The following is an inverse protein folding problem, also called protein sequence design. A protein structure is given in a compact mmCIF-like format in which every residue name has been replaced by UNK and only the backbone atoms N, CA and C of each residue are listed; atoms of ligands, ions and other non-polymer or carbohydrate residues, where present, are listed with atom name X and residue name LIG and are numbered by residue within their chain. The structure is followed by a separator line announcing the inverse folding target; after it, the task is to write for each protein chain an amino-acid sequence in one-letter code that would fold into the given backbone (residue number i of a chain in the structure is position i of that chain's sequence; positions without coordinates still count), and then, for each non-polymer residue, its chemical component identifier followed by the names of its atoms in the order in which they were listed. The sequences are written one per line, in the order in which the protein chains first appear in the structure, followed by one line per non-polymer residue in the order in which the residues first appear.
data_IF_349294538801
#
_entry.id   IF_349294538801
#
_cell.length_a   1.000
_cell.length_b   1.000
_cell.length_c   1.000
_cell.angle_alpha   90.00
_cell.angle_beta   90.00
_cell.angle_gamma   90.00
#
_symmetry.space_group_name_H-M   'P 1'
#
loop_
_entity.id
_entity.type
_entity.pdbx_description
1 polymer ?
#
# COMPACT_ATOMS: atom_id res chain seq x y z
N UNK A 1 -25.55 -10.76 13.44
CA UNK A 1 -24.23 -10.48 11.95
C UNK A 1 -24.44 -9.08 11.79
N UNK A 2 -23.18 -8.11 11.78
CA UNK A 2 -23.24 -6.87 11.43
C UNK A 2 -23.95 -7.01 10.46
N UNK A 3 -24.20 -5.25 9.72
CA UNK A 3 -24.92 -5.11 8.51
C UNK A 3 -23.48 -4.89 8.06
N UNK A 4 -23.58 -5.10 6.20
CA UNK A 4 -22.05 -5.01 5.69
C UNK A 4 -22.00 -4.31 4.46
N UNK A 5 -21.45 -3.36 4.13
CA UNK A 5 -21.33 -3.08 2.81
C UNK A 5 -19.98 -3.28 1.80
N UNK A 6 -20.04 -3.31 0.78
CA UNK A 6 -18.94 -2.84 0.02
C UNK A 6 -18.09 -2.35 0.22
N UNK A 7 -16.77 -1.72 0.23
CA UNK A 7 -15.66 -0.49 0.04
C UNK A 7 -15.47 -0.50 -1.77
N UNK A 8 -15.76 -1.59 -2.59
CA UNK A 8 -15.38 -1.87 -3.58
C UNK A 8 -16.65 -2.61 -4.44
N UNK A 9 -17.21 -2.33 -5.39
CA UNK A 9 -18.17 -3.13 -6.36
C UNK A 9 -18.27 -4.42 -6.12
N UNK A 10 -19.15 -5.37 -5.32
CA UNK A 10 -18.86 -6.73 -5.17
C UNK A 10 -18.83 -7.41 -6.40
N UNK A 11 -18.95 -7.31 -7.98
CA UNK A 11 -18.59 -8.11 -8.88
C UNK A 11 -17.74 -7.37 -10.00
N UNK A 12 -16.96 -6.16 -9.43
CA UNK A 12 -16.42 -4.64 -10.65
C UNK A 12 -15.39 -4.32 -9.30
N UNK A 13 -14.64 -4.84 -9.01
CA UNK A 13 -13.32 -4.37 -8.63
C UNK A 13 -12.63 -3.09 -8.56
N UNK A 14 -12.86 -2.53 -9.44
CA UNK A 14 -12.27 -1.12 -10.23
C UNK A 14 -12.99 -0.59 -10.02
N UNK A 15 -14.34 -0.26 -9.44
CA UNK A 15 -15.43 0.57 -8.87
C UNK A 15 -15.24 0.57 -6.96
N UNK A 16 -15.24 1.85 -6.59
CA UNK A 16 -14.91 2.12 -5.23
C UNK A 16 -16.42 3.16 -4.93
N UNK A 17 -16.56 2.87 -3.59
CA UNK A 17 -17.38 4.06 -2.73
C UNK A 17 -16.80 5.16 -2.72
N UNK A 18 -17.98 6.01 -3.15
CA UNK A 18 -17.52 7.33 -3.17
C UNK A 18 -18.81 8.24 -2.45
N UNK A 19 -20.19 7.61 -2.31
CA UNK A 19 -21.27 7.88 -1.64
C UNK A 19 -21.91 7.40 -1.12
N UNK A 20 -23.16 7.48 -0.30
CA UNK A 20 -24.01 6.75 0.55
C UNK A 20 -25.22 7.54 1.30
N UNK A 21 -26.25 6.96 1.06
CA UNK A 21 -27.69 7.59 1.69
C UNK A 21 -28.49 6.78 1.98
N UNK A 22 -29.44 6.96 3.31
CA UNK A 22 -30.53 6.42 3.19
C UNK A 22 -31.97 6.19 2.41
N UNK A 23 -31.31 7.10 1.40
CA UNK A 23 -32.45 7.80 0.48
C UNK A 23 -31.94 7.53 -1.26
N UNK A 24 -32.70 6.27 -1.75
CA UNK A 24 -32.45 6.43 -3.26
C UNK A 24 -32.77 7.77 -3.88
N UNK A 25 -33.00 8.32 -3.61
CA UNK A 25 -33.37 9.58 -4.34
C UNK A 25 -31.95 10.40 -4.39
N UNK A 26 -31.53 10.92 -3.60
CA UNK A 26 -30.03 11.92 -3.17
C UNK A 26 -28.61 10.97 -3.90
N UNK A 27 -29.00 9.50 -3.81
CA UNK A 27 -27.56 9.03 -5.05
C UNK A 27 -28.03 8.79 -6.13
N UNK A 28 -29.27 9.02 -6.58
CA UNK A 28 -29.81 9.01 -8.03
C UNK A 28 -29.31 10.67 -8.77
N UNK A 29 -29.42 11.66 -7.82
CA UNK A 29 -28.53 12.72 -8.04
C UNK A 29 -27.42 12.79 -8.10
N UNK A 30 -26.51 11.98 -7.11
CA UNK A 30 -25.59 12.39 -6.83
C UNK A 30 -24.71 11.94 -8.01
N UNK A 31 -25.29 10.45 -8.77
CA UNK A 31 -25.09 9.60 -9.68
C UNK A 31 -25.20 11.02 -11.34
N UNK A 32 -26.12 11.48 -11.33
CA UNK A 32 -26.30 12.52 -12.32
C UNK A 32 -25.11 13.65 -12.56
N UNK A 33 -24.12 13.94 -11.17
CA UNK A 33 -23.24 14.83 -11.16
C UNK A 33 -21.96 14.27 -11.63
N UNK A 34 -22.13 13.02 -11.01
CA UNK A 34 -20.38 11.78 -11.37
C UNK A 34 -20.12 12.08 -12.88
N UNK A 35 -19.00 12.34 -13.10
CA UNK A 35 -18.17 12.22 -14.22
C UNK A 35 -17.65 10.97 -14.16
N UNK A 36 -18.21 9.82 -15.17
CA UNK A 36 -17.63 8.71 -15.61
C UNK A 36 -18.70 7.68 -14.87
N UNK A 37 -18.09 6.31 -15.38
CA UNK A 37 -19.28 5.07 -14.92
C UNK A 37 -19.15 5.03 -13.84
N UNK A 38 -20.50 4.88 -13.36
CA UNK A 38 -21.38 4.50 -11.97
C UNK A 38 -21.86 3.26 -11.80
N UNK A 39 -21.40 3.03 -10.89
CA UNK A 39 -22.63 1.40 -10.09
C UNK A 39 -23.87 2.09 -8.92
N UNK A 40 -24.53 1.66 -8.66
CA UNK A 40 -25.47 1.62 -7.77
C UNK A 40 -25.65 0.33 -7.08
N UNK A 41 -25.80 0.42 -5.62
CA UNK A 41 -25.76 -0.47 -4.84
C UNK A 41 -27.22 -0.27 -4.27
N UNK A 42 -28.30 -1.33 -3.79
CA UNK A 42 -29.32 -1.24 -2.46
C UNK A 42 -29.30 -2.28 -1.61
N UNK A 43 -28.68 -1.75 -0.21
CA UNK A 43 -28.82 -2.92 0.35
C UNK A 43 -30.00 -2.76 1.72
N UNK A 44 -31.11 -4.40 1.36
CA UNK A 44 -32.07 -4.11 2.18
C UNK A 44 -31.98 -4.59 3.32
N UNK A 45 -31.53 -3.95 4.30
CA UNK A 45 -31.65 -3.80 5.83
C UNK A 45 -32.99 -3.59 5.91
N UNK A 46 -33.19 -3.55 7.53
CA UNK A 46 -34.49 -3.04 8.33
C UNK A 46 -34.61 -1.22 7.64
N UNK A 47 -33.42 -0.61 7.87
CA UNK A 47 -33.30 0.45 6.92
C UNK A 47 -32.35 0.26 5.83
N UNK A 48 -32.61 0.54 4.70
CA UNK A 48 -32.04 0.47 3.57
C UNK A 48 -31.05 1.77 3.41
N UNK A 49 -29.94 1.25 2.78
CA UNK A 49 -28.58 1.99 2.37
C UNK A 49 -28.67 1.96 1.19
N UNK A 50 -28.40 3.00 0.35
CA UNK A 50 -27.80 2.82 -0.62
C UNK A 50 -26.50 3.06 -1.88
N UNK A 51 -25.56 3.26 -1.71
CA UNK A 51 -24.22 3.16 -2.70
C UNK A 51 -23.85 3.51 -4.16
N UNK A 52 -23.33 4.71 -4.05
CA UNK A 52 -22.68 4.95 -4.93
C UNK A 52 -21.33 4.51 -5.34
N UNK A 53 -21.16 3.57 -6.51
CA UNK A 53 -19.47 3.48 -6.76
C UNK A 53 -18.82 4.06 -7.94
N UNK A 54 -17.81 4.49 -8.05
CA UNK A 54 -17.94 5.49 -9.19
C UNK A 54 -16.10 4.78 -9.56
N UNK A 55 -16.04 4.26 -11.25
CA UNK A 55 -14.87 3.64 -11.60
C UNK A 55 -13.65 4.51 -11.57
N UNK A 56 -12.55 4.02 -11.09
CA UNK A 56 -11.37 4.65 -11.68
C UNK A 56 -11.10 4.31 -13.21
N UNK A 57 -10.48 5.06 -14.22
CA UNK A 57 -10.40 4.70 -15.33
C UNK A 57 -9.03 3.80 -15.56
N UNK A 58 -9.16 2.79 -15.82
CA UNK A 58 -7.93 1.61 -15.82
C UNK A 58 -7.07 2.04 -16.64
N UNK A 59 -5.52 2.19 -16.26
CA UNK A 59 -4.61 2.91 -16.93
C UNK A 59 -3.85 1.56 -17.41
N UNK A 60 -3.66 1.86 -18.99
CA UNK A 60 -2.40 0.49 -19.96
C UNK A 60 -2.64 -0.55 -19.16
N UNK A 61 -2.31 -1.97 -19.68
CA UNK A 61 -1.48 -3.13 -18.99
C UNK A 61 -0.30 -2.87 -18.72
N UNK A 62 0.00 -3.83 -17.75
CA UNK A 62 1.43 -3.61 -17.18
C UNK A 62 2.16 -3.97 -18.39
N UNK A 63 2.11 -5.39 -19.02
CA UNK A 63 2.77 -5.35 -20.54
C UNK A 63 3.01 -4.53 -21.13
N UNK A 64 1.82 -3.21 -21.39
CA UNK A 64 2.13 -1.90 -22.05
C UNK A 64 2.93 -0.92 -21.67
N UNK A 65 3.37 -1.19 -20.70
CA UNK A 65 4.11 -0.03 -20.07
C UNK A 65 5.50 -0.52 -20.58
N UNK A 66 6.26 -0.09 -21.37
CA UNK A 66 7.88 0.61 -21.93
C UNK A 66 8.44 0.56 -20.72
N UNK A 67 9.06 0.20 -19.87
CA UNK A 67 10.09 0.19 -18.52
C UNK A 67 11.24 0.28 -19.04
N UNK A 68 11.39 0.52 -20.28
CA UNK A 68 13.31 0.55 -20.62
C UNK A 68 13.87 1.87 -19.97
N UNK A 69 15.21 1.49 -20.25
CA UNK A 69 15.64 2.71 -19.36
C UNK A 69 16.16 4.07 -19.68
N UNK A 70 15.51 4.21 -21.27
CA UNK A 70 15.34 5.38 -21.75
C UNK A 70 13.87 6.19 -21.52
N UNK A 71 12.98 5.23 -21.08
CA UNK A 71 11.63 5.98 -20.83
C UNK A 71 12.05 6.29 -19.05
N UNK A 72 12.32 5.61 -18.37
CA UNK A 72 12.83 5.94 -16.67
C UNK A 72 13.54 7.01 -17.12
N UNK A 73 14.96 7.12 -17.59
CA UNK A 73 15.65 8.69 -17.38
C UNK A 73 14.67 9.57 -17.74
N UNK A 74 13.85 9.66 -18.79
CA UNK A 74 13.42 10.87 -19.15
C UNK A 74 12.27 11.25 -18.05
N UNK A 75 11.93 10.73 -17.06
CA UNK A 75 10.97 10.87 -16.19
C UNK A 75 11.47 10.88 -14.60
N UNK A 76 13.04 10.52 -14.74
CA UNK A 76 13.84 10.59 -13.42
C UNK A 76 14.80 11.96 -13.66
N UNK A 77 15.20 12.72 -14.94
CA UNK A 77 15.75 13.34 -15.16
C UNK A 77 15.59 14.68 -14.35
N UNK A 78 16.72 15.21 -13.91
CA UNK A 78 16.56 16.52 -13.45
C UNK A 78 16.34 16.02 -11.44
N UNK A 79 16.02 15.05 -11.03
CA UNK A 79 15.54 14.78 -9.59
C UNK A 79 16.94 14.28 -8.73
N UNK A 80 16.44 14.30 -7.44
CA UNK A 80 18.04 14.06 -6.72
C UNK A 80 18.11 12.62 -7.50
N UNK A 81 19.67 12.38 -7.04
CA UNK A 81 19.88 11.34 -7.14
C UNK A 81 19.72 9.84 -6.09
N UNK A 82 18.97 10.25 -4.97
CA UNK A 82 18.35 9.52 -3.88
C UNK A 82 16.77 8.66 -4.76
N UNK A 83 16.07 9.41 -5.28
CA UNK A 83 14.93 9.31 -6.01
C UNK A 83 15.05 8.59 -7.51
N UNK A 84 16.17 8.92 -7.72
CA UNK A 84 16.57 7.86 -9.26
C UNK A 84 16.54 6.62 -9.19
N UNK A 85 17.54 6.28 -8.52
CA UNK A 85 18.19 4.78 -8.13
C UNK A 85 16.75 4.21 -7.16
N UNK A 86 16.37 5.03 -6.20
CA UNK A 86 15.18 3.90 -5.00
C UNK A 86 14.07 4.13 -6.48
N UNK A 87 14.09 4.51 -7.67
CA UNK A 87 12.58 4.78 -8.39
C UNK A 87 13.35 3.50 -9.42
N UNK A 88 14.26 3.55 -10.19
CA UNK A 88 14.91 2.21 -10.81
C UNK A 88 14.42 1.24 -9.85
N UNK A 89 14.82 0.82 -8.83
CA UNK A 89 15.24 -0.23 -7.64
C UNK A 89 13.41 -0.41 -7.81
N UNK A 90 12.53 0.25 -7.59
CA UNK A 90 11.06 0.03 -7.56
C UNK A 90 10.45 -0.58 -8.74
N UNK A 91 10.54 -0.03 -10.12
CA UNK A 91 10.73 -0.99 -11.35
C UNK A 91 11.08 -2.00 -11.63
N UNK A 92 12.47 -2.50 -11.14
CA UNK A 92 12.76 -4.15 -11.54
C UNK A 92 12.16 -4.73 -10.54
N UNK A 93 11.83 -4.39 -8.97
CA UNK A 93 10.69 -4.89 -8.53
C UNK A 93 9.45 -5.02 -8.38
N UNK A 94 8.84 -4.33 -9.31
CA UNK A 94 7.57 -4.44 -9.70
C UNK A 94 7.84 -5.30 -11.13
N UNK A 95 8.39 -5.33 -12.04
CA UNK A 95 8.81 -6.24 -13.16
C UNK A 95 8.66 -7.59 -12.70
N UNK A 96 9.65 -7.91 -11.50
CA UNK A 96 9.75 -9.40 -10.99
C UNK A 96 8.64 -9.29 -10.39
N UNK A 97 7.83 -8.93 -9.60
CA UNK A 97 6.83 -9.12 -9.34
C UNK A 97 5.51 -9.61 -10.14
N UNK A 98 5.71 -8.50 -11.04
CA UNK A 98 5.03 -9.18 -12.58
C UNK A 98 4.99 -10.46 -13.02
N UNK A 99 6.63 -10.87 -12.95
CA UNK A 99 7.06 -11.84 -14.15
C UNK A 99 6.48 -13.11 -12.91
N UNK A 100 6.63 -13.41 -11.68
CA UNK A 100 6.64 -14.03 -11.25
C UNK A 100 4.64 -14.49 -10.52
N UNK A 101 3.94 -13.77 -11.42
CA UNK A 101 2.52 -13.99 -11.62
C UNK A 101 2.02 -14.20 -12.92
N UNK A 102 1.52 -15.18 -13.75
CA UNK A 102 0.75 -15.03 -14.75
C UNK A 102 0.51 -13.68 -15.10
N UNK A 103 0.90 -13.24 -16.34
CA UNK A 103 0.67 -11.68 -16.24
C UNK A 103 -0.66 -11.36 -16.81
N UNK A 104 -1.64 -11.97 -17.09
CA UNK A 104 -2.89 -11.75 -16.94
C UNK A 104 -3.60 -11.69 -16.02
N UNK A 105 -3.03 -11.65 -14.61
CA UNK A 105 -4.14 -11.45 -13.45
C UNK A 105 -3.45 -9.99 -12.85
N UNK A 106 -2.45 -8.74 -13.88
CA UNK A 106 -2.03 -7.97 -12.97
C UNK A 106 -2.01 -6.75 -14.20
N UNK A 107 -3.42 -5.83 -13.70
CA UNK A 107 -3.60 -4.58 -13.96
C UNK A 107 -3.21 -3.41 -13.42
N UNK A 108 -2.60 -2.41 -14.41
CA UNK A 108 -2.39 -1.07 -13.91
C UNK A 108 -3.45 -0.34 -13.88
N UNK A 109 -3.43 0.47 -12.25
CA UNK A 109 -4.69 1.40 -12.05
C UNK A 109 -4.45 2.17 -11.97
N UNK A 110 -3.16 3.24 -11.76
CA UNK A 110 -2.81 5.11 -12.70
C UNK A 110 -1.21 4.85 -12.85
N UNK A 111 -0.77 6.15 -13.35
CA UNK A 111 0.50 5.83 -13.62
C UNK A 111 1.39 6.50 -12.92
N UNK A 112 2.92 5.61 -13.10
CA UNK A 112 4.12 5.68 -12.27
C UNK A 112 4.29 7.40 -11.86
N UNK A 113 4.42 7.52 -10.35
CA UNK A 113 4.98 8.48 -9.86
C UNK A 113 6.37 9.17 -9.21
N UNK A 114 7.23 9.57 -9.99
CA UNK A 114 8.48 9.91 -9.49
C UNK A 114 8.37 10.70 -8.49
N UNK A 115 7.65 11.42 -8.56
CA UNK A 115 7.81 12.87 -7.26
C UNK A 115 7.18 12.06 -6.18
N UNK A 116 6.14 10.93 -5.95
CA UNK A 116 5.94 10.64 -4.61
C UNK A 116 6.90 9.66 -3.88
N UNK A 117 7.80 9.03 -4.79
CA UNK A 117 9.03 8.25 -4.06
C UNK A 117 10.36 9.30 -3.58
N UNK A 118 10.53 10.56 -4.41
CA UNK A 118 11.29 12.16 -3.65
C UNK A 118 10.47 11.94 -2.00
N UNK A 119 9.03 12.22 -2.08
CA UNK A 119 8.29 12.07 -0.80
C UNK A 119 8.39 11.15 0.38
N UNK A 120 9.18 10.00 -0.36
CA UNK A 120 8.43 8.59 0.76
C UNK A 120 9.94 8.74 1.36
N UNK A 121 11.22 9.28 1.13
CA UNK A 121 12.54 9.42 1.17
C UNK A 121 12.69 10.66 2.27
N UNK A 122 12.00 11.62 1.51
CA UNK A 122 12.00 12.74 2.66
C UNK A 122 11.59 12.22 4.22
N UNK A 123 10.44 11.43 4.49
CA UNK A 123 9.84 11.56 5.48
C UNK A 123 10.41 10.36 6.12
N UNK A 124 11.79 9.57 5.65
CA UNK A 124 12.41 8.54 6.79
C UNK A 124 13.20 9.22 7.79
N UNK A 125 13.15 9.18 8.75
CA UNK A 125 14.44 9.36 9.79
C UNK A 125 15.78 9.00 10.06
N UNK A 126 15.82 8.97 8.74
CA UNK A 126 17.60 8.43 7.95
C UNK A 126 18.57 8.30 9.45
N UNK A 127 19.33 7.42 9.61
CA UNK A 127 20.38 7.47 11.11
C UNK A 127 19.04 7.12 12.11
N UNK A 128 18.11 6.84 12.07
CA UNK A 128 17.58 6.12 13.96
C UNK A 128 17.87 4.89 13.49
N UNK A 129 17.59 4.17 14.91
CA UNK A 129 17.76 2.69 14.92
C UNK A 129 16.95 1.99 13.45
N UNK A 130 17.45 0.87 13.40
CA UNK A 130 17.12 0.24 12.09
C UNK A 130 15.33 -0.25 12.06
N UNK A 131 15.12 -0.83 12.55
CA UNK A 131 13.38 -0.64 12.69
C UNK A 131 12.93 0.60 11.73
N UNK A 132 13.33 1.67 12.68
CA UNK A 132 12.39 2.81 12.20
C UNK A 132 12.82 2.92 10.72
N UNK A 133 13.84 3.38 10.58
CA UNK A 133 14.07 3.54 9.17
C UNK A 133 13.72 2.39 8.20
N UNK A 134 13.88 1.65 8.24
CA UNK A 134 13.36 0.02 7.59
C UNK A 134 11.76 0.19 7.40
N UNK A 135 11.15 0.55 8.56
CA UNK A 135 9.56 0.81 8.86
C UNK A 135 8.86 1.93 8.37
N UNK A 136 9.72 3.10 8.47
CA UNK A 136 9.24 4.58 8.22
C UNK A 136 9.61 4.53 6.22
N UNK A 137 10.37 4.06 6.31
CA UNK A 137 10.86 3.66 4.43
C UNK A 137 9.39 2.67 4.04
N UNK A 138 9.06 1.71 4.73
CA UNK A 138 8.04 1.23 3.57
C UNK A 138 6.92 1.48 3.86
N UNK A 139 6.63 2.34 5.05
CA UNK A 139 5.26 2.89 5.77
C UNK A 139 4.97 4.22 4.42
N UNK A 140 5.91 4.77 4.03
CA UNK A 140 5.60 6.07 2.91
C UNK A 140 5.87 5.91 2.23
N UNK A 141 6.89 4.44 1.66
CA UNK A 141 6.70 3.90 -0.08
C UNK A 141 5.00 3.43 -0.03
N UNK A 142 4.72 2.83 0.28
CA UNK A 142 3.02 2.31 1.01
C UNK A 142 2.24 3.36 0.53
N UNK A 143 1.73 4.23 1.62
CA UNK A 143 1.65 5.18 1.55
C UNK A 143 1.35 6.38 0.51
N UNK A 144 2.67 6.79 0.05
CA UNK A 144 2.80 7.32 -1.42
C UNK A 144 2.46 6.69 -2.56
N UNK A 145 2.06 5.40 -2.99
CA UNK A 145 2.19 4.43 -3.56
C UNK A 145 2.03 5.21 -4.61
N UNK A 146 3.53 4.89 -5.18
CA UNK A 146 4.02 6.08 -6.17
C UNK A 146 3.94 5.02 -7.36
N UNK A 147 4.34 3.54 -7.48
CA UNK A 147 4.02 2.16 -8.41
C UNK A 147 2.25 2.19 -8.64
N UNK A 148 1.95 1.94 -10.29
CA UNK A 148 1.45 1.52 -10.53
C UNK A 148 0.05 0.48 -9.60
N UNK A 149 1.15 -0.31 -9.27
CA UNK A 149 0.42 -1.53 -8.39
C UNK A 149 1.80 -2.47 -7.84
N UNK A 150 1.36 -3.37 -7.29
CA UNK A 150 2.40 -4.27 -5.90
C UNK A 150 2.84 -3.10 -4.95
N UNK A 151 2.45 -1.84 -4.71
CA UNK A 151 3.44 -1.17 -3.85
C UNK A 151 3.55 -1.81 -2.56
N UNK A 152 2.78 -2.66 -1.72
CA UNK A 152 2.70 -3.18 -0.85
C UNK A 152 4.54 -4.12 -0.83
N UNK A 153 4.27 -5.20 -1.89
CA UNK A 153 5.54 -6.15 -2.41
C UNK A 153 6.48 -5.29 -2.54
N UNK A 154 6.79 -4.48 -2.94
CA UNK A 154 8.16 -3.97 -3.47
C UNK A 154 8.46 -2.84 -2.07
N UNK A 155 7.78 -2.51 -1.24
CA UNK A 155 7.56 -1.66 -0.48
C UNK A 155 8.33 -2.63 1.30
N UNK A 156 8.38 -3.96 0.86
CA UNK A 156 8.65 -5.23 1.65
C UNK A 156 9.91 -5.60 1.36
N UNK A 157 10.04 -5.65 0.37
CA UNK A 157 11.56 -5.86 -0.75
C UNK A 157 12.74 -4.39 0.02
N UNK A 158 12.01 -3.38 -0.50
CA UNK A 158 12.99 -2.15 -0.23
C UNK A 158 13.28 -2.03 1.36
N UNK A 159 12.30 -2.49 2.25
CA UNK A 159 12.16 -2.72 3.88
C UNK A 159 13.72 -4.23 3.90
N UNK A 160 13.61 -4.75 3.29
CA UNK A 160 14.68 -5.87 3.13
C UNK A 160 16.26 -5.28 2.65
N UNK A 161 15.88 -4.15 1.68
CA UNK A 161 17.63 -3.92 1.48
C UNK A 161 17.98 -2.80 2.52
N UNK A 162 16.73 -2.40 3.22
CA UNK A 162 17.32 -1.09 3.92
C UNK A 162 17.49 -1.94 5.56
N UNK A 163 17.66 -3.17 5.78
CA UNK A 163 17.88 -3.96 6.59
C UNK A 163 19.39 -5.11 6.19
N UNK A 164 19.88 -4.95 5.15
CA UNK A 164 20.90 -5.69 4.37
C UNK A 164 22.02 -4.62 3.83
N UNK A 165 21.63 -3.08 4.14
CA UNK A 165 22.28 -1.97 3.52
C UNK A 165 23.16 -1.66 5.08
N UNK A 166 22.08 -2.26 6.12
CA UNK A 166 22.99 -2.02 7.44
C UNK A 166 24.24 -3.26 8.27
N UNK A 167 23.31 -4.52 7.24
CA UNK A 167 23.90 -5.67 8.05
C UNK A 167 24.05 -6.61 6.83
N UNK A 168 24.76 -6.58 5.73
CA UNK A 168 24.65 -7.72 4.57
C UNK A 168 24.75 -9.17 5.04
N UNK A 169 24.72 -9.67 5.94
CA UNK A 169 24.48 -10.99 6.34
C UNK A 169 23.08 -10.97 6.82
N UNK A 170 22.26 -10.05 6.94
CA UNK A 170 20.43 -10.60 7.18
C UNK A 170 20.09 -11.40 6.02
N UNK A 171 19.59 -12.33 6.58
CA UNK A 171 18.82 -13.38 5.38
C UNK A 171 16.82 -13.09 6.11
N UNK A 172 16.63 -12.61 4.92
CA UNK A 172 15.12 -12.30 5.38
C UNK A 172 14.48 -13.89 5.46
N UNK A 173 13.83 -14.33 7.06
CA UNK A 173 13.54 -15.41 6.85
C UNK A 173 12.66 -16.16 5.70
N UNK A 174 13.10 -17.54 5.73
CA UNK A 174 13.00 -17.77 4.86
C UNK A 174 11.78 -18.22 4.56
N UNK A 175 11.45 -17.95 3.26
CA UNK A 175 9.74 -18.35 2.42
C UNK A 175 9.23 -19.82 2.27
N UNK A 176 10.27 -20.55 1.87
CA UNK A 176 10.19 -21.96 1.62
C UNK A 176 9.81 -23.10 2.91
N UNK A 177 10.15 -22.35 4.51
CA UNK A 177 9.11 -23.21 5.12
C UNK A 177 7.57 -23.49 4.99
N UNK A 178 6.76 -24.29 3.97
CA UNK A 178 5.79 -23.93 3.61
C UNK A 178 5.14 -22.33 2.73
N UNK A 179 5.31 -21.88 1.82
CA UNK A 179 4.80 -20.63 1.05
C UNK A 179 3.37 -19.93 2.23
N UNK A 180 2.85 -21.39 3.17
CA UNK A 180 1.50 -20.81 3.92
C UNK A 180 2.09 -20.02 4.97
N UNK A 181 3.41 -20.72 5.97
CA UNK A 181 3.74 -20.24 6.79
C UNK A 181 4.32 -18.56 6.64
N UNK A 182 5.15 -18.58 5.91
CA UNK A 182 5.35 -17.05 5.57
C UNK A 182 4.24 -16.14 4.95
N UNK A 183 3.40 -16.55 4.80
CA UNK A 183 2.03 -15.68 3.77
C UNK A 183 1.33 -15.74 5.13
N UNK A 184 0.85 -16.77 5.71
CA UNK A 184 0.01 -16.87 7.05
C UNK A 184 0.62 -15.61 8.21
N UNK A 185 2.15 -15.24 7.95
CA UNK A 185 2.55 -14.50 9.03
C UNK A 185 2.65 -13.18 8.67
N UNK A 186 2.87 -13.04 7.06
CA UNK A 186 2.50 -11.41 6.52
C UNK A 186 1.09 -11.15 6.12
N UNK A 187 0.35 -11.89 6.11
CA UNK A 187 -0.70 -11.54 5.41
C UNK A 187 -1.42 -11.42 6.79
N UNK A 188 -1.85 -11.17 7.68
CA UNK A 188 -2.59 -10.41 9.09
C UNK A 188 -1.73 -8.95 8.91
N UNK A 189 -0.51 -8.91 8.71
CA UNK A 189 -0.12 -7.60 8.48
C UNK A 189 -0.09 -6.88 7.61
N UNK A 190 -0.61 -7.59 6.06
CA UNK A 190 -1.07 -6.59 4.85
C UNK A 190 -2.06 -6.21 5.15
N UNK A 191 -3.06 -6.96 6.03
CA UNK A 191 -4.30 -6.87 5.37
C UNK A 191 -4.59 -5.74 6.62
N UNK A 192 -4.05 -5.56 8.12
CA UNK A 192 -4.19 -4.34 8.38
C UNK A 192 -3.75 -3.11 7.82
N UNK A 193 -2.42 -3.40 7.07
CA UNK A 193 -1.90 -1.97 6.40
C UNK A 193 -2.84 -1.90 5.53
N UNK A 194 -3.81 -2.45 4.87
CA UNK A 194 -4.97 -2.33 3.65
C UNK A 194 -5.64 -1.46 4.56
N UNK A 195 -6.45 -1.84 5.55
CA UNK A 195 -7.23 -1.80 6.63
C UNK A 195 -7.17 -0.03 6.57
N UNK A 196 -5.66 0.19 7.06
CA UNK A 196 -5.28 1.81 8.07
C UNK A 196 -5.63 2.51 6.60
N UNK A 197 -4.72 1.67 5.59
CA UNK A 197 -5.13 3.08 4.53
C UNK A 197 -6.39 3.50 3.95
N UNK A 198 -6.93 2.20 4.12
CA UNK A 198 -8.55 2.25 3.50
C UNK A 198 -9.35 3.91 4.15
N UNK A 199 -9.33 2.96 5.79
CA UNK A 199 -9.82 4.13 6.48
C UNK A 199 -9.06 5.61 6.88
N UNK A 200 -8.23 5.79 6.83
CA UNK A 200 -7.21 6.68 6.23
C UNK A 200 -7.72 7.55 5.37
N UNK A 201 -7.97 6.98 4.01
CA UNK A 201 -8.53 7.94 2.58
C UNK A 201 -10.32 8.05 3.06
N UNK A 202 -10.77 7.07 3.42
CA UNK A 202 -12.28 7.15 3.73
C UNK A 202 -13.63 7.12 4.95
N UNK A 203 -12.23 8.03 5.84
CA UNK A 203 -12.25 8.17 7.14
C UNK A 203 -13.93 9.18 7.99
N UNK A 204 -14.25 10.03 7.23
CA UNK A 204 -15.57 11.11 6.65
C UNK A 204 -16.81 9.72 6.24
N UNK A 205 -16.28 9.08 5.11
CA UNK A 205 -17.36 8.22 4.72
C UNK A 205 -17.68 7.87 5.42
N UNK A 206 -16.58 6.86 6.09
CA UNK A 206 -16.93 5.58 7.17
C UNK A 206 -17.17 5.94 7.93
N UNK A 207 -17.24 7.25 8.73
CA UNK A 207 -18.45 7.91 9.65
C UNK A 207 -19.87 7.75 9.17
N UNK A 208 -20.22 8.34 8.08
CA UNK A 208 -21.27 8.94 7.47
C UNK A 208 -22.12 6.76 7.27
N UNK A 209 -21.10 6.21 7.01
CA UNK A 209 -21.57 4.59 6.66
C UNK A 209 -22.14 3.90 8.41
N UNK A 210 -21.38 4.68 9.10
CA UNK A 210 -21.41 4.24 10.95
C UNK A 210 -23.27 4.38 11.23
N UNK A 211 -23.22 6.03 11.14
CA UNK A 211 -24.41 7.29 10.93
C UNK A 211 -25.41 6.73 10.63
N UNK A 212 -25.59 5.21 9.41
CA UNK A 212 -26.19 5.32 8.52
C UNK A 212 -26.86 3.75 9.30
N UNK A 213 -25.90 3.59 10.30
CA UNK A 213 -25.80 1.66 11.00
C UNK A 213 -25.34 0.71 10.19
N UNK A 214 -24.34 0.99 9.39
CA UNK A 214 -23.26 -0.61 9.25
C UNK A 214 -22.20 -0.36 9.86
N UNK A 215 -21.87 -1.50 10.54
CA UNK A 215 -21.25 -1.89 11.26
C UNK A 215 -19.38 -2.05 10.65
N UNK A 216 -20.07 -2.79 9.54
CA UNK A 216 -18.93 -3.86 8.26
C UNK A 216 -18.67 -3.21 7.21
N UNK A 217 -17.19 -2.65 6.74
CA UNK A 217 -17.09 -2.28 5.58
C UNK A 217 -16.11 -3.44 4.67
N UNK A 218 -16.69 -4.07 3.62
CA UNK A 218 -15.01 -5.10 2.99
C UNK A 218 -15.14 -4.38 2.03
N UNK A 219 -13.39 -4.75 1.92
CA UNK A 219 -12.96 -4.17 0.62
C UNK A 219 -12.18 -5.45 -0.04
N UNK A 220 -12.07 -5.40 -1.12
CA UNK A 220 -11.70 -6.21 -2.33
C UNK A 220 -10.45 -7.46 -1.24
N UNK A 221 -10.96 -8.91 -1.28
CA UNK A 221 -9.80 -9.51 -0.74
C UNK A 221 -10.67 -10.19 0.22
N UNK A 222 -11.51 -9.97 0.61
CA UNK A 222 -12.36 -10.26 1.95
C UNK A 222 -11.66 -9.55 2.93
N UNK A 223 -11.42 -8.23 3.09
CA UNK A 223 -10.77 -7.08 4.21
C UNK A 223 -11.51 -6.69 4.40
N UNK A 224 -12.17 -7.16 5.82
CA UNK A 224 -13.29 -6.48 6.51
C UNK A 224 -12.83 -5.77 7.80
N UNK A 225 -13.13 -4.30 7.57
CA UNK A 225 -13.22 -2.86 8.48
C UNK A 225 -14.67 -2.73 9.46
N UNK A 226 -14.05 -3.18 10.74
CA UNK A 226 -15.08 -2.96 11.90
C UNK A 226 -14.98 -1.53 12.11
N UNK A 227 -16.31 -0.60 11.82
CA UNK A 227 -16.21 0.66 11.94
C UNK A 227 -15.99 1.03 13.03
N UNK A 228 -16.75 0.32 14.41
CA UNK A 228 -16.16 0.58 15.64
C UNK A 228 -14.66 0.89 16.10
N UNK A 229 -13.82 -0.01 15.54
CA UNK A 229 -12.25 -0.42 15.72
C UNK A 229 -11.52 0.75 15.16
N UNK A 230 -12.52 2.19 15.05
CA UNK A 230 -11.88 2.88 14.36
C UNK A 230 -12.67 4.11 14.94
N UNK A 231 -11.31 5.45 14.63
CA UNK A 231 -12.19 6.54 15.21
C UNK A 231 -12.16 7.24 13.69
N UNK A 232 -13.44 7.68 13.94
CA UNK A 232 -14.13 7.76 12.24
C UNK A 232 -14.19 9.61 12.17
N UNK A 233 -14.92 10.39 13.50
CA UNK A 233 -15.55 11.34 13.39
C UNK A 233 -14.06 12.68 13.34
N UNK A 234 -13.47 12.78 13.23
CA UNK A 234 -11.92 13.48 12.67
C UNK A 234 -12.07 14.69 11.12
N UNK A 235 -11.85 15.87 11.26
CA UNK A 235 -11.67 16.03 9.98
C UNK A 235 -10.91 15.24 9.40
N UNK A 236 -11.10 15.57 7.68
CA UNK A 236 -10.39 14.94 7.02
C UNK A 236 -8.74 14.93 7.13
N UNK A 237 -8.39 15.80 7.17
CA UNK A 237 -6.51 16.47 6.99
C UNK A 237 -5.73 15.60 8.17
N UNK A 238 -6.77 15.60 9.63
CA UNK A 238 -6.18 15.07 10.91
C UNK A 238 -6.47 13.68 10.46
N UNK A 239 -7.49 13.13 9.98
CA UNK A 239 -7.20 11.19 9.49
C UNK A 239 -6.20 10.89 8.67
N UNK A 240 -6.11 11.92 7.81
CA UNK A 240 -4.95 11.60 6.94
C UNK A 240 -3.33 11.56 7.38
N UNK A 241 -3.19 12.78 8.79
CA UNK A 241 -2.51 12.31 9.40
C UNK A 241 -2.57 11.31 11.03
N UNK A 242 -3.25 11.14 11.44
CA UNK A 242 -3.24 10.28 12.50
C UNK A 242 -3.60 8.38 11.90
N UNK A 243 -3.85 8.54 10.97
CA UNK A 243 -4.01 7.08 10.07
C UNK A 243 -2.48 6.71 9.55
N UNK A 244 -1.95 7.90 9.01
CA UNK A 244 -0.43 7.78 8.15
C UNK A 244 0.30 7.11 9.13
N UNK A 245 0.55 7.93 10.84
CA UNK A 245 1.15 7.76 11.87
C UNK A 245 0.94 6.65 12.57
N UNK A 246 -0.43 5.61 12.73
CA UNK A 246 -0.17 4.42 12.92
C UNK A 246 -0.25 3.75 11.84
N UNK A 247 0.20 3.70 10.42
CA UNK A 247 0.50 2.41 9.97
C UNK A 247 1.85 2.62 9.88
N UNK A 248 2.75 3.80 9.77
CA UNK A 248 4.09 3.79 10.24
C UNK A 248 4.45 3.39 11.30
N UNK A 249 3.58 3.19 12.52
CA UNK A 249 3.95 2.59 13.80
C UNK A 249 3.60 0.84 13.77
N UNK A 250 2.70 0.51 12.91
CA UNK A 250 2.36 -0.96 12.08
C UNK A 250 3.89 -0.94 11.50
N UNK A 251 4.37 -0.41 10.72
CA UNK A 251 5.74 -0.82 9.91
C UNK A 251 6.72 -1.14 10.26
N UNK A 252 6.74 -0.52 11.61
CA UNK A 252 8.39 0.06 12.43
C UNK A 252 7.90 -1.51 13.40
N UNK A 253 7.16 -1.59 13.81
CA UNK A 253 6.53 -2.97 14.65
C UNK A 253 6.92 -4.54 13.88
N UNK A 254 6.56 -4.38 11.81
CA UNK A 254 6.91 -5.63 11.11
C UNK A 254 8.40 -5.62 11.42
N UNK A 255 8.98 -4.21 10.84
CA UNK A 255 10.18 -4.43 10.77
C UNK A 255 11.01 -5.09 11.67
N UNK A 256 10.56 -5.09 13.54
CA UNK A 256 11.11 -5.61 14.56
C UNK A 256 10.65 -6.65 14.65
N UNK A 257 9.52 -7.42 14.30
CA UNK A 257 9.26 -8.29 14.00
C UNK A 257 9.96 -9.77 13.13
N UNK A 258 10.37 -9.06 12.15
CA UNK A 258 11.21 -9.70 11.12
C UNK A 258 12.41 -10.20 11.69
N UNK A 259 12.71 -8.84 12.50
CA UNK A 259 14.70 -9.26 12.84
C UNK A 259 14.25 -10.02 13.98
N UNK A 260 13.21 -10.15 15.10
CA UNK A 260 13.34 -11.26 16.03
C UNK A 260 12.73 -12.41 15.39
N UNK A 261 12.12 -12.74 14.35
CA UNK A 261 12.44 -14.05 13.26
C UNK A 261 13.29 -14.89 12.65
N UNK A 262 13.81 -13.72 12.18
CA UNK A 262 15.70 -13.81 11.85
C UNK A 262 16.65 -14.05 12.92
N UNK A 263 16.39 -13.95 14.38
CA UNK A 263 16.84 -14.05 15.45
C UNK A 263 18.21 -13.14 15.38
N UNK A 264 17.58 -12.19 14.92
CA UNK A 264 18.64 -10.93 14.77
C UNK A 264 18.60 -9.80 15.77
N UNK A 265 18.25 -9.73 16.89
CA UNK A 265 17.40 -9.04 17.85
C UNK A 265 18.74 -8.11 17.78
N UNK A 266 19.91 -8.32 17.98
CA UNK A 266 21.15 -7.52 17.86
C UNK A 266 21.24 -6.36 17.06
N UNK A 267 19.86 -6.09 16.10
CA UNK A 267 20.08 -5.33 15.04
C UNK A 267 18.73 -4.87 15.09
N UNK A 268 18.24 -4.77 16.44
CA UNK A 268 16.75 -3.73 16.73
C UNK A 268 17.57 -2.21 17.15
N UNK A 269 18.45 -2.47 18.03
CA UNK A 269 18.98 -1.16 18.87
C UNK A 269 20.26 -0.76 17.84
N UNK A 270 20.37 -1.63 16.76
CA UNK A 270 21.61 -0.70 15.72
C UNK A 270 21.31 0.57 15.03
N UNK A 271 21.74 1.45 15.07
CA UNK A 271 21.95 2.34 14.15
C UNK A 271 21.44 2.58 12.67
N UNK A 272 20.04 2.55 12.24
CA UNK A 272 20.10 1.95 10.80
C UNK A 272 21.01 2.99 9.78
N UNK A 273 20.47 2.57 8.36
CA UNK A 273 21.52 3.59 7.35
C UNK A 273 20.71 4.85 7.11
N UNK A 274 22.00 5.97 6.84
CA UNK A 274 21.81 7.16 6.56
C UNK A 274 21.14 6.73 4.84
N UNK A 275 20.41 8.21 4.59
CA UNK A 275 19.95 8.45 2.98
C UNK A 275 21.30 7.44 2.27
N UNK A 276 22.33 8.35 2.76
CA UNK A 276 23.47 7.50 1.75
C UNK A 276 23.81 6.54 1.49
N UNK A 277 24.22 5.82 2.47
CA UNK A 277 24.44 4.61 2.51
C UNK A 277 23.32 3.35 1.61
N UNK A 278 21.99 3.63 2.34
CA UNK A 278 21.24 3.06 1.73
C UNK A 278 20.95 3.12 -0.11
N UNK A 279 20.96 4.46 -0.77
CA UNK A 279 21.16 4.83 -2.01
C UNK A 279 22.28 4.00 -2.56
N UNK A 280 23.81 4.01 -2.03
CA UNK A 280 24.75 3.30 -2.21
C UNK A 280 25.08 1.79 -2.48
N UNK A 281 23.98 0.94 -1.25
CA UNK A 281 23.43 -0.18 -1.16
C UNK A 281 22.98 -0.61 -2.70
N UNK A 282 21.91 0.49 -2.63
CA UNK A 282 20.72 -0.08 -3.98
C UNK A 282 21.20 0.00 -5.26
N UNK A 283 22.53 1.03 -5.23
CA UNK A 283 23.41 1.15 -6.93
C UNK A 283 24.79 -0.16 -6.74
N UNK A 284 25.32 -0.80 -5.66
CA UNK A 284 26.30 -1.73 -5.64
C UNK A 284 26.14 -2.92 -4.69
N UNK A 285 24.97 -2.93 -3.64
CA UNK A 285 24.95 -4.31 -2.59
C UNK A 285 23.60 -5.31 -3.74
N UNK A 286 23.28 -5.15 -4.53
CA UNK A 286 22.08 -5.59 -5.02
C UNK A 286 21.83 -5.78 -6.82
N UNK A 287 22.87 -5.59 -7.30
CA UNK A 287 23.08 -5.35 -8.77
C UNK A 287 22.92 -6.68 -9.56
N UNK A 288 23.63 -7.69 -8.80
CA UNK A 288 23.47 -8.73 -9.50
C UNK A 288 22.52 -9.85 -8.63
N UNK A 289 21.40 -9.17 -8.02
CA UNK A 289 20.55 -10.12 -7.15
C UNK A 289 19.36 -10.44 -8.15
N UNK A 290 19.28 -11.83 -8.47
CA UNK A 290 17.76 -11.96 -8.60
C UNK A 290 16.41 -11.24 -8.10
N UNK A 291 15.86 -10.37 -8.70
CA UNK A 291 14.54 -10.20 -7.48
C UNK A 291 13.30 -11.16 -7.60
N UNK A 292 13.48 -11.85 -8.96
CA UNK A 292 12.39 -12.82 -8.50
C UNK A 292 12.22 -14.00 -7.68
N UNK A 293 13.58 -14.08 -7.24
CA UNK A 293 13.88 -14.88 -5.67
C UNK A 293 12.97 -13.86 -4.37
N UNK A 294 12.23 -12.89 -4.63
CA UNK A 294 11.87 -12.10 -3.47
C UNK A 294 10.32 -11.95 -3.51
N UNK A 295 9.86 -13.14 -4.87
CA UNK A 295 8.09 -13.03 -4.67
C UNK A 295 7.74 -13.88 -5.30
#
# INVERSE_FOLDING_TARGET
MGRLVHYHHPCADNFSLTFSSGSAADVIERRREADGETKLVGYPFETPVYVLYEGTRASESASDIDYEPDWLEDRLSGRPRATQVTAFRLVELLEAAVHAREAEEFRLYKDFEPDQIHRALENVSWGASLPIVAGELMSNLVLRHALPNANHRTAIAMLQFCIESADPTFEMPSTHVDDDTWKAWVDPYIVESKRLITVRRNNVRFEHLRRLGIDIVERKGGIRIELDDYELDMHWREALSQYAKRHEEHCISFAREILEQADRTDLVDRTGPTEAEFVEYLETGVVERDFTELF
#
